data_IF_391614571242
#
_entry.id   IF_391614571242
#
_cell.length_a   1.000
_cell.length_b   1.000
_cell.length_c   1.000
_cell.angle_alpha   90.00
_cell.angle_beta   90.00
_cell.angle_gamma   90.00
#
_symmetry.space_group_name_H-M   'P 1'
#
loop_
_entity.id
_entity.type
_entity.pdbx_description
1 polymer ?
#
# COMPACT_ATOMS: atom_id res chain seq x y z
N UNK A 1 -39.03 -48.33 26.26
CA UNK A 1 -39.62 -46.40 25.92
C UNK A 1 -38.78 -45.50 25.53
N UNK A 2 -37.76 -45.25 26.81
CA UNK A 2 -36.51 -44.19 26.62
C UNK A 2 -35.41 -44.50 25.12
N UNK A 3 -35.27 -45.18 25.24
CA UNK A 3 -34.95 -45.54 23.98
C UNK A 3 -35.10 -45.70 21.96
N UNK A 4 -36.53 -45.91 22.20
CA UNK A 4 -37.38 -46.00 20.99
C UNK A 4 -37.59 -43.73 20.97
N UNK A 5 -37.58 -43.49 22.35
CA UNK A 5 -37.70 -42.02 21.77
C UNK A 5 -36.07 -40.66 21.71
N UNK A 6 -34.99 -41.44 22.23
CA UNK A 6 -33.83 -41.22 21.65
C UNK A 6 -33.56 -41.79 19.94
N UNK A 7 -33.61 -42.44 19.61
CA UNK A 7 -34.16 -42.85 18.64
C UNK A 7 -34.61 -42.05 17.36
N UNK A 8 -35.91 -41.83 17.67
CA UNK A 8 -36.66 -41.43 17.07
C UNK A 8 -36.12 -39.23 17.11
N UNK A 9 -36.05 -38.69 17.93
CA UNK A 9 -35.09 -37.48 18.52
C UNK A 9 -34.33 -37.53 17.34
N UNK A 10 -33.04 -38.27 17.31
CA UNK A 10 -32.19 -38.40 16.42
C UNK A 10 -32.51 -38.08 14.73
N UNK A 11 -33.67 -39.16 14.46
CA UNK A 11 -33.68 -39.42 13.32
C UNK A 11 -34.44 -37.75 12.69
N UNK A 12 -35.24 -37.39 14.01
CA UNK A 12 -35.92 -36.11 13.92
C UNK A 12 -34.56 -34.87 13.49
N UNK A 13 -33.87 -34.82 14.20
CA UNK A 13 -32.59 -33.89 14.11
C UNK A 13 -31.70 -33.74 12.90
N UNK A 14 -31.23 -35.26 12.58
CA UNK A 14 -30.82 -35.83 10.91
C UNK A 14 -31.40 -35.43 9.79
N UNK A 15 -33.31 -35.35 10.18
CA UNK A 15 -34.29 -35.08 8.74
C UNK A 15 -34.19 -33.53 9.01
N UNK A 16 -34.38 -32.81 9.61
CA UNK A 16 -34.21 -31.32 9.87
C UNK A 16 -33.15 -30.61 9.46
N UNK A 17 -31.63 -30.99 9.76
CA UNK A 17 -30.36 -30.79 9.57
C UNK A 17 -30.60 -31.16 7.59
N UNK A 18 -31.00 -32.36 7.24
CA UNK A 18 -31.04 -32.57 6.08
C UNK A 18 -31.76 -31.76 4.70
N UNK A 19 -33.11 -31.02 5.74
CA UNK A 19 -33.87 -29.91 5.60
C UNK A 19 -33.11 -28.86 5.35
N UNK A 20 -32.54 -28.26 6.12
CA UNK A 20 -31.79 -27.17 6.55
C UNK A 20 -30.62 -27.08 5.41
N UNK A 21 -30.17 -28.11 4.16
CA UNK A 21 -29.08 -28.22 3.83
C UNK A 21 -29.60 -28.32 2.43
N UNK A 22 -30.83 -28.33 2.08
CA UNK A 22 -31.48 -28.62 0.67
C UNK A 22 -31.32 -27.40 0.24
N UNK A 23 -31.67 -26.25 0.17
CA UNK A 23 -31.40 -25.14 -0.50
C UNK A 23 -29.69 -24.88 -1.29
N UNK A 24 -29.04 -25.40 -0.40
CA UNK A 24 -27.71 -25.08 -0.46
C UNK A 24 -26.98 -26.60 -1.31
N UNK A 25 -27.63 -27.57 -1.46
CA UNK A 25 -27.56 -28.87 -2.20
C UNK A 25 -26.51 -28.45 -3.93
N UNK A 26 -27.08 -27.36 -4.67
CA UNK A 26 -26.60 -26.90 -5.18
C UNK A 26 -25.51 -26.37 -5.46
N UNK A 27 -24.64 -25.59 -4.54
CA UNK A 27 -23.50 -25.11 -4.12
C UNK A 27 -22.41 -26.28 -3.85
N UNK A 28 -23.41 -27.26 -2.93
CA UNK A 28 -22.51 -28.27 -2.20
C UNK A 28 -21.97 -29.74 -3.46
N UNK A 29 -22.94 -29.56 -4.17
CA UNK A 29 -22.81 -30.39 -5.67
C UNK A 29 -21.43 -29.81 -6.21
N UNK A 30 -21.40 -28.13 -6.54
CA UNK A 30 -20.50 -28.01 -7.61
C UNK A 30 -19.36 -27.73 -6.54
N UNK A 31 -18.91 -27.22 -5.69
CA UNK A 31 -17.75 -27.60 -5.15
C UNK A 31 -17.07 -29.02 -4.78
N UNK A 32 -18.13 -30.40 -4.43
CA UNK A 32 -17.65 -31.38 -4.65
C UNK A 32 -17.06 -31.49 -6.12
N UNK A 33 -17.43 -31.56 -7.51
CA UNK A 33 -17.37 -31.89 -8.77
C UNK A 33 -16.22 -30.61 -9.03
N UNK A 34 -16.03 -29.48 -8.57
CA UNK A 34 -14.61 -28.84 -8.32
C UNK A 34 -13.77 -29.60 -8.30
N UNK A 35 -13.59 -29.89 -7.18
CA UNK A 35 -12.37 -30.52 -5.82
C UNK A 35 -12.42 -31.67 -6.76
N UNK A 36 -13.50 -32.76 -7.59
CA UNK A 36 -13.11 -33.66 -7.94
C UNK A 36 -12.01 -33.48 -9.18
N UNK A 37 -12.26 -32.35 -9.94
CA UNK A 37 -11.86 -32.31 -11.10
C UNK A 37 -10.11 -31.50 -11.02
N UNK A 38 -9.92 -30.63 -9.70
CA UNK A 38 -8.82 -30.24 -9.39
C UNK A 38 -7.67 -31.45 -8.82
N UNK A 39 -8.60 -32.52 -8.25
CA UNK A 39 -7.91 -33.52 -7.88
C UNK A 39 -7.30 -34.34 -8.90
N UNK A 40 -8.20 -34.64 -10.18
CA UNK A 40 -7.99 -35.38 -11.30
C UNK A 40 -6.95 -34.97 -12.12
N UNK A 41 -6.66 -33.59 -12.07
CA UNK A 41 -5.40 -32.80 -12.42
C UNK A 41 -3.95 -32.97 -12.19
N UNK A 42 -4.35 -32.75 -10.64
CA UNK A 42 -3.04 -33.23 -9.60
C UNK A 42 -2.57 -34.67 -10.20
N UNK A 43 -3.66 -35.56 -10.29
CA UNK A 43 -3.45 -37.08 -10.47
C UNK A 43 -2.99 -37.21 -11.93
N UNK A 44 -3.08 -36.82 -12.69
CA UNK A 44 -2.55 -36.66 -13.93
C UNK A 44 -1.47 -36.01 -14.43
N UNK A 45 -1.27 -34.87 -13.75
CA UNK A 45 -0.01 -33.96 -13.49
C UNK A 45 1.34 -35.54 -13.82
N UNK A 46 2.39 -35.58 -14.66
CA UNK A 46 3.50 -36.14 -14.96
C UNK A 46 4.43 -35.89 -13.74
N UNK A 47 4.83 -36.40 -12.97
CA UNK A 47 5.87 -36.39 -12.21
C UNK A 47 7.23 -35.88 -12.44
N UNK A 48 8.30 -34.74 -12.16
CA UNK A 48 9.12 -34.04 -12.24
C UNK A 48 9.82 -34.80 -13.58
N UNK A 49 10.17 -36.24 -13.35
CA UNK A 49 11.15 -36.95 -14.16
C UNK A 49 10.97 -37.05 -15.74
N UNK A 50 9.80 -37.14 -15.87
CA UNK A 50 9.30 -37.12 -17.47
C UNK A 50 9.28 -36.24 -18.37
N UNK A 51 9.72 -35.33 -18.33
CA UNK A 51 9.16 -33.91 -18.71
C UNK A 51 10.64 -34.05 -20.12
N UNK A 52 10.42 -33.93 -21.22
CA UNK A 52 11.44 -33.55 -22.62
C UNK A 52 11.69 -32.00 -22.25
N UNK A 53 12.84 -31.77 -22.25
CA UNK A 53 13.33 -30.15 -21.82
C UNK A 53 12.65 -29.87 -23.46
N UNK A 54 12.08 -27.68 -22.95
CA UNK A 54 11.25 -27.42 -24.03
C UNK A 54 12.59 -26.88 -25.14
N UNK A 55 11.94 -26.46 -26.52
CA UNK A 55 13.13 -26.85 -27.34
C UNK A 55 13.66 -25.26 -27.53
N UNK A 56 13.47 -24.35 -26.43
CA UNK A 56 13.95 -23.36 -26.39
C UNK A 56 14.12 -22.52 -25.49
N UNK A 57 14.95 -23.94 -24.44
CA UNK A 57 15.79 -23.49 -23.30
C UNK A 57 16.63 -22.30 -24.07
N UNK A 58 16.39 -21.44 -23.63
CA UNK A 58 17.65 -19.83 -23.52
C UNK A 58 19.04 -20.92 -22.88
N UNK A 59 20.05 -20.77 -23.44
CA UNK A 59 21.41 -21.49 -23.22
C UNK A 59 21.56 -20.60 -21.89
N UNK A 60 21.41 -21.53 -20.50
CA UNK A 60 21.86 -20.89 -18.91
C UNK A 60 22.99 -20.06 -19.28
N UNK A 61 22.86 -19.06 -18.75
CA UNK A 61 23.76 -17.85 -18.72
C UNK A 61 24.81 -18.64 -18.61
N UNK A 62 25.85 -18.69 -18.82
CA UNK A 62 27.31 -19.19 -18.93
C UNK A 62 27.78 -17.70 -18.15
N UNK A 63 27.79 -17.34 -17.02
CA UNK A 63 28.30 -16.40 -16.28
C UNK A 63 29.94 -16.42 -17.38
N UNK A 64 30.33 -15.19 -18.01
CA UNK A 64 31.54 -15.10 -18.27
C UNK A 64 32.42 -15.67 -17.02
N UNK A 65 33.21 -16.70 -17.09
CA UNK A 65 34.45 -16.86 -16.93
C UNK A 65 35.42 -15.90 -16.51
N UNK A 66 35.56 -15.47 -15.53
CA UNK A 66 36.25 -13.96 -15.06
C UNK A 66 37.30 -14.50 -14.92
N UNK A 67 37.97 -14.06 -16.58
CA UNK A 67 39.45 -14.21 -17.15
C UNK A 67 40.45 -13.84 -15.55
N UNK A 68 41.19 -13.83 -15.85
CA UNK A 68 42.13 -13.58 -14.79
C UNK A 68 42.71 -12.55 -15.06
N UNK A 69 42.46 -11.37 -14.88
CA UNK A 69 42.69 -9.90 -14.41
C UNK A 69 43.06 -10.25 -13.09
N UNK A 70 44.30 -10.15 -12.90
CA UNK A 70 45.12 -10.22 -11.64
C UNK A 70 45.40 -9.61 -11.73
N UNK A 71 44.33 -8.87 -10.75
CA UNK A 71 44.91 -7.13 -10.18
C UNK A 71 46.25 -7.12 -9.43
N UNK A 72 46.40 -5.98 -10.33
CA UNK A 72 47.99 -5.42 -9.63
C UNK A 72 47.81 -5.32 -8.56
N UNK A 73 48.49 -6.01 -7.10
CA UNK A 73 48.29 -5.45 -5.95
C UNK A 73 47.94 -4.05 -5.18
N UNK A 74 46.37 -3.59 -5.39
CA UNK A 74 46.09 -2.54 -4.85
C UNK A 74 46.48 -2.77 -3.35
N UNK A 75 47.86 -2.35 -2.88
CA UNK A 75 48.64 -1.91 -1.73
C UNK A 75 48.03 -1.02 -1.38
N UNK A 76 47.10 -0.02 -1.32
CA UNK A 76 46.07 0.38 -0.56
C UNK A 76 44.58 0.32 -0.56
N UNK A 77 44.20 -0.71 0.10
CA UNK A 77 43.31 -1.00 1.04
C UNK A 77 42.65 0.39 1.55
N UNK A 78 41.48 1.56 1.70
CA UNK A 78 41.26 2.62 2.37
C UNK A 78 41.21 1.97 4.27
N UNK A 79 42.13 2.44 4.74
CA UNK A 79 42.54 2.70 5.88
C UNK A 79 41.26 2.76 6.42
N UNK A 80 41.07 1.66 7.59
CA UNK A 80 39.61 2.09 8.34
C UNK A 80 39.22 3.84 8.65
N UNK A 81 37.76 3.83 8.13
CA UNK A 81 37.32 5.00 8.47
C UNK A 81 37.78 5.64 10.04
N UNK A 82 38.63 6.34 10.00
CA UNK A 82 38.63 7.03 10.94
C UNK A 82 37.41 6.76 11.99
N UNK A 83 37.32 6.30 12.83
CA UNK A 83 36.18 6.54 13.55
C UNK A 83 36.27 7.29 14.68
N UNK A 84 35.30 8.31 14.35
CA UNK A 84 34.84 9.62 15.32
C UNK A 84 35.15 9.40 16.55
N UNK A 85 36.38 10.18 17.02
CA UNK A 85 36.93 10.10 18.35
C UNK A 85 36.06 9.89 19.73
N UNK A 86 34.98 10.78 19.20
CA UNK A 86 33.64 11.45 20.01
C UNK A 86 32.45 9.63 20.38
N UNK A 87 32.21 9.26 19.05
CA UNK A 87 31.86 8.10 18.96
C UNK A 87 32.21 6.88 19.51
N UNK A 88 34.06 6.66 19.36
CA UNK A 88 33.79 5.75 19.97
C UNK A 88 34.71 6.18 21.77
N UNK A 89 34.68 7.23 22.11
CA UNK A 89 34.69 7.52 23.35
C UNK A 89 33.24 6.91 23.82
N UNK A 90 32.09 7.26 22.85
CA UNK A 90 30.72 6.69 23.57
C UNK A 90 30.51 5.60 23.55
N UNK A 91 31.43 4.53 22.79
CA UNK A 91 31.17 3.32 23.07
C UNK A 91 31.78 2.95 23.70
N UNK A 92 33.32 2.94 24.40
CA UNK A 92 34.00 2.75 25.61
C UNK A 92 33.58 2.87 26.63
N UNK A 93 32.56 4.03 26.73
CA UNK A 93 31.96 4.30 28.24
C UNK A 93 30.88 3.62 28.24
N UNK A 94 29.78 3.39 27.11
CA UNK A 94 28.58 2.39 27.27
C UNK A 94 29.21 1.14 27.76
N UNK A 95 30.29 0.49 27.26
CA UNK A 95 30.55 -1.00 27.33
C UNK A 95 31.09 -0.93 28.90
N UNK A 96 31.18 0.26 29.94
CA UNK A 96 31.51 0.03 31.29
C UNK A 96 30.91 0.45 32.03
N UNK A 97 29.67 1.66 31.37
CA UNK A 97 28.55 2.01 32.36
C UNK A 97 27.57 2.88 31.24
N UNK A 98 26.67 2.13 30.43
CA UNK A 98 26.03 2.87 29.61
C UNK A 98 25.00 3.75 29.65
N UNK A 99 24.49 3.91 31.52
CA UNK A 99 23.92 5.05 31.86
C UNK A 99 24.41 6.15 32.28
N UNK A 100 25.99 5.71 32.92
CA UNK A 100 26.85 7.10 32.82
C UNK A 100 27.58 7.65 31.58
N UNK A 101 27.62 6.59 30.77
CA UNK A 101 27.83 7.09 29.07
C UNK A 101 26.54 7.94 28.63
N UNK A 102 25.31 8.15 29.12
CA UNK A 102 24.32 8.21 28.36
C UNK A 102 24.12 9.47 28.74
N UNK A 103 24.42 9.41 29.94
CA UNK A 103 23.85 10.94 31.32
C UNK A 103 25.42 12.17 30.77
N UNK A 104 26.59 11.72 30.54
CA UNK A 104 27.31 12.12 29.87
C UNK A 104 27.41 12.81 28.74
N UNK A 105 26.69 12.37 27.27
CA UNK A 105 26.15 12.71 26.43
C UNK A 105 24.98 13.82 25.95
N UNK A 106 23.97 13.74 27.18
CA UNK A 106 22.79 14.53 27.55
C UNK A 106 23.66 16.11 28.11
N UNK A 107 24.85 15.60 29.14
CA UNK A 107 25.89 17.35 29.71
C UNK A 107 26.19 17.79 28.12
N UNK A 108 27.24 16.86 28.03
CA UNK A 108 28.70 17.74 27.26
C UNK A 108 28.62 16.81 25.75
N UNK A 109 27.80 16.29 24.81
CA UNK A 109 27.53 15.86 23.97
C UNK A 109 27.34 17.80 23.19
N UNK A 110 28.02 17.90 21.67
CA UNK A 110 27.62 18.69 20.71
C UNK A 110 26.26 18.23 20.28
N UNK A 111 25.19 19.66 20.37
CA UNK A 111 24.01 19.06 19.43
C UNK A 111 24.07 18.27 18.48
N UNK A 112 24.93 18.41 17.24
CA UNK A 112 24.72 17.40 16.42
C UNK A 112 25.22 16.24 16.34
N UNK A 113 26.11 15.39 17.35
CA UNK A 113 26.49 14.59 18.15
C UNK A 113 25.77 13.74 18.81
N UNK A 114 25.01 14.24 19.57
CA UNK A 114 24.00 14.02 20.86
C UNK A 114 23.22 12.71 20.50
N UNK A 115 22.49 12.49 19.36
CA UNK A 115 21.82 11.49 18.81
C UNK A 115 22.48 10.76 18.64
N UNK A 116 24.09 11.15 17.42
CA UNK A 116 24.85 9.84 17.19
C UNK A 116 25.50 8.88 18.24
N UNK A 117 25.44 9.76 19.22
CA UNK A 117 26.18 9.28 20.59
C UNK A 117 25.60 8.43 20.94
N UNK A 118 23.83 9.01 21.34
CA UNK A 118 22.49 7.70 22.08
C UNK A 118 22.78 7.15 21.42
N UNK A 119 22.61 6.54 19.90
CA UNK A 119 22.41 5.49 19.01
C UNK A 119 23.37 4.40 19.79
N UNK A 120 24.95 4.89 19.35
CA UNK A 120 25.73 3.86 19.89
C UNK A 120 25.93 3.42 21.18
N UNK A 121 25.72 4.30 22.61
CA UNK A 121 25.31 3.93 23.82
C UNK A 121 24.39 3.01 23.66
N UNK A 122 23.21 2.91 23.26
CA UNK A 122 21.75 2.33 23.23
C UNK A 122 21.91 1.00 22.69
N UNK A 123 22.95 1.11 21.56
CA UNK A 123 23.29 -0.17 20.82
C UNK A 123 24.39 -1.31 21.42
N UNK A 124 25.24 -0.79 22.38
CA UNK A 124 26.52 -1.42 22.78
C UNK A 124 24.95 -1.83 24.04
N UNK A 125 24.50 -1.16 24.99
CA UNK A 125 23.76 -1.13 26.19
C UNK A 125 22.38 -2.30 25.74
N UNK A 126 21.74 -2.11 24.75
CA UNK A 126 20.92 -3.38 24.40
C UNK A 126 21.51 -4.50 24.11
N UNK A 127 22.79 -4.79 23.72
CA UNK A 127 23.15 -6.06 23.02
C UNK A 127 23.45 -6.61 24.54
N UNK A 128 23.32 -6.10 25.61
CA UNK A 128 23.59 -7.04 26.88
C UNK A 128 22.29 -7.05 27.87
N UNK A 129 21.69 -5.58 27.51
CA UNK A 129 20.31 -5.40 28.34
C UNK A 129 19.26 -4.37 28.09
N UNK A 130 18.77 -5.01 26.83
CA UNK A 130 17.59 -4.08 25.68
C UNK A 130 16.05 -4.00 27.12
N UNK A 131 16.18 -4.32 28.17
CA UNK A 131 14.74 -3.84 29.19
C UNK A 131 15.59 -2.42 29.58
N UNK A 132 17.02 -2.78 30.06
CA UNK A 132 17.55 -1.45 31.15
C UNK A 132 17.68 -0.05 30.30
N UNK A 133 17.80 -0.78 28.70
CA UNK A 133 18.52 0.40 28.07
C UNK A 133 16.83 1.24 27.66
N UNK A 134 15.76 0.64 26.61
CA UNK A 134 14.57 1.54 26.59
C UNK A 134 14.35 2.03 28.11
N UNK A 135 14.24 1.18 28.62
CA UNK A 135 13.54 2.28 30.07
C UNK A 135 14.52 3.29 30.01
N UNK A 136 15.78 3.20 30.12
CA UNK A 136 16.48 4.42 30.38
C UNK A 136 15.66 5.91 29.42
N UNK A 137 15.77 5.22 27.96
CA UNK A 137 15.43 5.88 27.03
C UNK A 137 13.99 6.53 26.61
N UNK A 138 13.34 5.83 27.61
CA UNK A 138 11.79 6.33 27.77
C UNK A 138 11.45 7.29 28.94
N UNK A 139 12.26 7.06 29.77
CA UNK A 139 12.21 8.01 30.94
C UNK A 139 12.65 9.39 30.92
N UNK A 140 13.89 9.07 29.85
CA UNK A 140 15.35 10.52 30.26
C UNK A 140 15.32 11.19 28.78
N UNK A 141 15.00 10.55 27.82
CA UNK A 141 14.87 10.86 26.34
C UNK A 141 13.70 11.47 25.99
N UNK A 142 13.46 12.52 25.21
CA UNK A 142 12.78 13.49 24.10
C UNK A 142 12.66 13.89 23.04
N UNK A 143 11.12 14.12 22.26
CA UNK A 143 11.49 14.52 21.16
C UNK A 143 11.80 13.39 20.19
N UNK A 144 12.54 14.18 19.22
CA UNK A 144 13.24 13.34 17.67
C UNK A 144 14.32 12.24 18.88
N UNK A 145 14.83 12.73 19.84
CA UNK A 145 16.20 11.86 20.12
C UNK A 145 15.43 10.93 20.96
N UNK A 146 14.43 10.52 21.52
CA UNK A 146 13.81 9.56 21.96
C UNK A 146 13.16 8.48 20.63
N UNK A 147 12.37 8.96 20.02
CA UNK A 147 12.13 8.48 19.20
C UNK A 147 13.01 7.41 18.31
N UNK A 148 13.75 7.74 17.74
CA UNK A 148 14.97 7.68 16.75
C UNK A 148 16.07 6.42 17.31
N UNK A 149 16.26 6.48 19.40
CA UNK A 149 16.60 6.15 19.95
C UNK A 149 16.14 4.71 20.32
N UNK A 150 14.43 4.78 20.52
CA UNK A 150 13.81 3.71 20.66
C UNK A 150 14.05 3.08 19.74
N UNK A 151 13.37 3.65 18.78
CA UNK A 151 13.42 2.66 17.15
C UNK A 151 14.56 1.94 17.39
N UNK A 152 16.14 1.91 17.06
CA UNK A 152 17.30 1.57 16.61
C UNK A 152 17.39 0.24 17.89
N UNK A 153 16.89 0.32 19.48
CA UNK A 153 17.35 -0.21 20.72
C UNK A 153 16.39 -1.16 20.48
N UNK A 154 15.10 -1.01 19.83
CA UNK A 154 13.95 -2.08 19.29
C UNK A 154 14.17 -3.14 18.80
N UNK A 155 15.03 -2.56 17.77
CA UNK A 155 15.32 -2.83 15.98
C UNK A 155 16.43 -3.99 16.63
N UNK A 156 17.27 -3.76 17.30
CA UNK A 156 18.55 -4.85 17.79
C UNK A 156 17.88 -5.98 18.81
N UNK A 157 17.00 -5.53 19.84
CA UNK A 157 16.29 -5.97 20.93
C UNK A 157 15.46 -7.38 19.68
N UNK A 158 14.88 -6.82 19.09
CA UNK A 158 14.15 -7.47 17.67
C UNK A 158 14.98 -8.88 17.15
N UNK A 159 16.01 -8.56 16.63
CA UNK A 159 16.82 -9.47 15.89
C UNK A 159 17.36 -10.39 17.01
N UNK A 160 17.50 -9.78 18.60
CA UNK A 160 17.72 -11.42 19.29
C UNK A 160 16.58 -12.03 19.75
N UNK A 161 15.58 -10.91 19.98
CA UNK A 161 14.81 -12.15 21.51
C UNK A 161 12.98 -10.80 20.53
N UNK A 162 11.99 -11.53 19.40
CA UNK A 162 11.52 -10.47 19.25
C UNK A 162 10.14 -10.58 20.14
N UNK A 163 10.14 -11.94 21.05
CA UNK A 163 8.99 -12.03 21.38
C UNK A 163 9.14 -11.30 22.79
N UNK A 164 10.19 -11.00 23.40
CA UNK A 164 10.43 -10.41 24.52
C UNK A 164 10.49 -8.73 24.25
N UNK A 165 11.19 -8.55 23.33
CA UNK A 165 10.90 -7.09 22.76
C UNK A 165 8.91 -6.80 22.29
N UNK A 166 8.04 -7.47 22.53
CA UNK A 166 6.74 -7.77 21.77
C UNK A 166 6.21 -7.68 23.28
N UNK A 167 6.71 -8.55 24.01
CA UNK A 167 6.13 -8.27 25.76
C UNK A 167 6.18 -7.00 26.28
N UNK A 168 7.57 -6.39 26.05
CA UNK A 168 7.75 -5.10 26.68
C UNK A 168 7.08 -4.10 25.89
N UNK A 169 6.58 -3.78 24.91
CA UNK A 169 5.92 -3.06 24.14
C UNK A 169 4.58 -2.91 24.00
N UNK A 170 3.94 -4.21 24.91
CA UNK A 170 2.91 -4.13 25.12
C UNK A 170 2.22 -3.41 26.56
N UNK A 171 3.49 -3.50 27.29
CA UNK A 171 3.10 -2.54 28.57
C UNK A 171 3.74 -1.21 28.66
N UNK A 172 4.26 -0.71 27.23
CA UNK A 172 4.27 0.90 26.95
C UNK A 172 2.57 1.59 26.71
N UNK A 173 3.28 2.95 27.44
CA UNK A 173 2.02 3.77 27.07
C UNK A 173 1.35 3.92 25.72
N UNK A 174 -0.25 3.94 25.39
CA UNK A 174 -0.11 4.16 23.74
C UNK A 174 0.15 5.88 23.31
N UNK A 175 1.05 5.49 23.85
CA UNK A 175 1.50 6.77 22.39
C UNK A 175 2.23 6.87 21.09
N UNK A 176 2.77 8.09 20.70
CA UNK A 176 4.16 7.54 19.57
C UNK A 176 4.97 6.43 19.45
N UNK A 177 5.34 7.02 21.01
CA UNK A 177 6.90 6.06 21.09
C UNK A 177 6.48 4.55 21.13
N UNK A 178 4.89 3.91 21.38
CA UNK A 178 4.54 2.83 21.33
C UNK A 178 4.40 2.31 19.83
N UNK A 179 4.29 3.23 18.98
CA UNK A 179 3.81 3.44 17.69
C UNK A 179 4.94 3.08 16.51
N UNK A 180 6.20 4.14 17.73
CA UNK A 180 7.43 3.80 16.78
C UNK A 180 8.31 2.94 17.14
N UNK A 181 8.01 1.90 18.08
CA UNK A 181 8.67 0.55 18.87
C UNK A 181 7.50 -0.94 18.04
N UNK A 182 6.74 -0.49 17.72
CA UNK A 182 5.78 -1.32 16.97
C UNK A 182 6.33 -1.61 16.03
N UNK A 183 7.03 -0.38 15.05
CA UNK A 183 7.11 -0.17 13.83
C UNK A 183 8.57 -1.25 13.29
N UNK A 184 9.53 -0.59 14.83
CA UNK A 184 10.93 -1.11 14.78
C UNK A 184 10.53 -2.75 14.68
N UNK A 185 9.85 -3.15 15.84
CA UNK A 185 9.81 -4.66 15.77
C UNK A 185 9.47 -4.91 14.76
N UNK A 186 8.60 -5.17 13.89
CA UNK A 186 7.53 -5.61 12.77
C UNK A 186 8.50 -5.25 11.92
N UNK A 187 9.54 -4.73 11.31
CA UNK A 187 10.29 -4.52 10.45
C UNK A 187 10.84 -5.58 10.16
N UNK A 188 11.79 -5.85 11.63
CA UNK A 188 12.63 -6.77 11.73
C UNK A 188 11.94 -8.61 11.74
N UNK A 189 10.96 -8.28 12.91
CA UNK A 189 10.52 -10.04 13.00
C UNK A 189 9.59 -10.21 12.26
N UNK A 190 9.33 -9.42 11.02
CA UNK A 190 8.22 -10.11 9.61
C UNK A 190 9.04 -10.79 8.82
N UNK A 191 10.60 -10.19 8.88
CA UNK A 191 11.27 -10.81 7.84
C UNK A 191 11.92 -12.24 8.59
N UNK A 192 11.49 -12.85 9.42
CA UNK A 192 12.74 -13.67 10.39
C UNK A 192 11.42 -14.62 10.41
N UNK A 193 10.32 -14.40 11.09
CA UNK A 193 9.45 -15.13 11.76
C UNK A 193 8.05 -14.51 11.33
N UNK A 194 7.80 -14.26 9.64
CA UNK A 194 6.22 -13.24 9.57
C UNK A 194 5.26 -13.89 9.98
N UNK A 195 4.67 -15.41 10.56
CA UNK A 195 3.00 -15.57 10.86
C UNK A 195 3.60 -15.62 12.80
N UNK A 196 4.47 -15.57 13.04
CA UNK A 196 4.75 -15.51 14.75
C UNK A 196 4.21 -14.00 14.74
N UNK A 197 4.68 -13.01 14.01
CA UNK A 197 4.25 -11.78 13.52
C UNK A 197 3.04 -11.10 13.80
N UNK A 198 2.86 -11.83 12.85
CA UNK A 198 0.83 -11.60 11.86
C UNK A 198 0.15 -12.47 13.32
N UNK A 199 0.79 -13.63 14.22
CA UNK A 199 -0.32 -13.61 15.15
C UNK A 199 -0.01 -12.62 16.26
N UNK A 200 1.11 -11.89 16.56
CA UNK A 200 1.21 -11.05 17.44
C UNK A 200 0.24 -9.73 17.35
N UNK A 201 0.59 -8.96 15.81
CA UNK A 201 -0.86 -8.05 15.46
C UNK A 201 -2.02 -8.69 15.90
N UNK A 202 -2.58 -9.59 15.60
CA UNK A 202 -3.55 -10.06 15.26
C UNK A 202 -4.26 -10.44 17.30
N UNK A 203 -3.16 -10.19 17.92
CA UNK A 203 -3.96 -10.41 19.18
C UNK A 203 -3.28 -9.55 20.11
N UNK A 204 -2.98 -8.14 19.16
CA UNK A 204 -2.96 -6.14 19.76
C UNK A 204 -4.69 -6.16 20.35
N UNK A 205 -4.78 -5.46 21.17
CA UNK A 205 -5.50 -4.51 21.29
C UNK A 205 -6.20 -3.59 20.14
N UNK A 206 -7.70 -3.77 19.48
CA UNK A 206 -8.27 -2.93 18.53
C UNK A 206 -8.10 -1.79 18.93
N UNK A 207 -7.12 -0.85 17.92
CA UNK A 207 -7.02 0.40 18.00
C UNK A 207 -6.66 1.23 16.89
N UNK A 208 -5.68 2.48 16.79
CA UNK A 208 -4.90 2.72 16.02
C UNK A 208 -3.61 2.30 16.07
N UNK A 209 -2.83 1.58 16.81
CA UNK A 209 -1.47 1.17 16.73
C UNK A 209 -1.99 -0.05 16.53
N UNK A 210 -3.02 -1.14 16.43
CA UNK A 210 -2.74 -2.24 15.95
C UNK A 210 -2.78 -2.06 14.39
N UNK A 211 -3.56 -0.76 14.13
CA UNK A 211 -4.19 -0.74 12.74
C UNK A 211 -2.94 -0.22 12.02
N UNK A 212 -1.89 0.47 12.10
CA UNK A 212 -0.61 0.92 11.95
C UNK A 212 0.18 -0.54 12.39
N UNK A 213 0.11 -1.07 12.82
CA UNK A 213 1.04 -2.35 13.11
C UNK A 213 1.22 -3.50 11.89
N UNK A 214 -0.48 -3.56 11.51
CA UNK A 214 -1.16 -4.20 10.40
C UNK A 214 -0.39 -3.26 9.30
N UNK A 215 -0.60 -2.40 8.93
CA UNK A 215 0.04 -1.53 7.67
C UNK A 215 1.64 -2.10 7.99
N UNK A 216 2.71 -1.80 8.83
CA UNK A 216 4.07 -2.42 8.89
C UNK A 216 4.32 -3.61 8.22
N UNK A 217 3.10 -4.81 9.03
CA UNK A 217 3.23 -5.97 8.52
C UNK A 217 3.72 -6.12 7.04
N UNK A 218 2.50 -5.58 6.69
CA UNK A 218 2.27 -5.84 4.90
C UNK A 218 2.97 -5.12 4.27
N UNK A 219 3.41 -3.98 4.79
CA UNK A 219 4.84 -3.23 4.28
C UNK A 219 6.33 -3.85 3.97
N UNK A 220 6.04 -5.04 5.22
CA UNK A 220 7.44 -5.29 5.14
C UNK A 220 7.91 -6.91 4.65
N UNK A 221 6.32 -7.62 4.64
CA UNK A 221 6.54 -8.88 3.71
C UNK A 221 6.19 -8.28 2.14
N UNK A 222 6.11 -7.58 2.13
CA UNK A 222 5.93 -7.13 0.01
C UNK A 222 7.36 -7.24 -0.73
N UNK A 223 7.91 -6.84 0.11
CA UNK A 223 9.30 -7.02 -0.13
C UNK A 223 9.98 -8.62 -0.39
N UNK A 224 9.35 -9.67 0.74
CA UNK A 224 9.49 -11.10 0.21
C UNK A 224 8.83 -11.73 -0.08
N UNK A 225 7.75 -11.71 0.09
CA UNK A 225 6.93 -12.37 -0.43
C UNK A 225 5.13 -11.61 -0.61
N UNK A 226 4.74 -10.88 -1.61
CA UNK A 226 4.07 -9.90 -2.01
C UNK A 226 2.63 -10.60 -2.01
N UNK A 227 2.55 -11.74 -2.55
CA UNK A 227 1.38 -12.43 -2.61
C UNK A 227 0.74 -12.50 -1.40
N UNK A 228 1.61 -13.36 -0.53
CA UNK A 228 0.94 -13.75 1.30
C UNK A 228 0.32 -12.51 1.92
N UNK A 229 1.35 -11.27 1.38
CA UNK A 229 1.12 -10.02 2.13
C UNK A 229 -0.13 -9.31 1.75
N UNK A 230 0.03 -9.60 0.92
CA UNK A 230 -1.39 -9.05 0.39
C UNK A 230 -2.94 -10.43 0.34
N UNK A 231 -2.61 -11.48 0.26
CA UNK A 231 -3.83 -12.79 0.83
C UNK A 231 -3.94 -11.81 2.69
N UNK A 232 -3.10 -11.73 3.57
CA UNK A 232 -3.05 -11.32 4.42
C UNK A 232 -4.02 -9.56 4.78
N UNK A 233 -3.12 -9.09 3.58
CA UNK A 233 -3.98 -7.57 3.83
C UNK A 233 -5.71 -7.48 3.90
N UNK A 234 -5.69 -9.04 2.23
CA UNK A 234 -7.32 -9.42 2.70
C UNK A 234 -7.99 -9.82 3.19
N UNK A 235 -7.75 -10.61 4.05
CA UNK A 235 -8.20 -11.43 5.38
C UNK A 235 -8.44 -10.41 6.10
N UNK A 236 -7.53 -9.54 6.88
CA UNK A 236 -7.74 -8.34 7.21
C UNK A 236 -8.93 -7.74 6.84
N UNK A 237 -9.02 -7.02 5.81
CA UNK A 237 -9.61 -6.21 5.55
C UNK A 237 -11.04 -6.64 5.62
N UNK A 238 -10.99 -7.95 5.27
CA UNK A 238 -12.88 -8.71 5.64
C UNK A 238 -13.29 -8.91 6.90
N UNK A 239 -12.15 -9.79 7.51
CA UNK A 239 -12.73 -10.19 8.67
C UNK A 239 -12.68 -9.18 9.95
N UNK A 240 -12.37 -8.46 9.94
CA UNK A 240 -11.38 -7.13 10.74
C UNK A 240 -11.76 -5.52 10.79
N UNK A 241 -12.56 -5.61 8.94
CA UNK A 241 -13.15 -4.31 8.60
C UNK A 241 -12.26 -3.04 8.47
N UNK A 242 -11.05 -3.48 7.86
CA UNK A 242 -9.89 -2.72 7.57
C UNK A 242 -9.72 -2.58 6.09
N UNK A 243 -10.59 -2.37 5.11
CA UNK A 243 -10.01 -2.43 3.48
C UNK A 243 -9.29 -1.31 3.29
N UNK A 244 -9.24 -0.08 3.90
CA UNK A 244 -7.35 0.55 3.81
C UNK A 244 -6.66 -0.49 3.85
N UNK A 245 -6.43 -1.28 4.13
CA UNK A 245 -5.02 -2.27 4.46
C UNK A 245 -4.51 -2.96 3.18
N UNK A 246 -5.60 -3.35 2.83
CA UNK A 246 -5.57 -4.04 1.11
C UNK A 246 -4.86 -3.01 -0.08
N UNK A 247 -5.92 -1.69 -0.14
CA UNK A 247 -5.59 -0.56 -0.78
C UNK A 247 -4.23 -0.14 -0.53
N UNK A 248 -3.76 0.09 0.73
CA UNK A 248 -2.26 0.59 1.25
C UNK A 248 -1.12 -0.82 0.38
N UNK A 249 -1.42 -2.37 1.01
CA UNK A 249 -0.73 -3.08 0.23
C UNK A 249 -0.42 -3.21 -1.30
N UNK A 250 -1.54 -2.96 -2.21
CA UNK A 250 -1.49 -3.01 -3.12
C UNK A 250 -0.94 -1.54 -3.99
N UNK A 251 -0.63 -0.87 -3.56
CA UNK A 251 -0.12 1.11 -3.74
C UNK A 251 0.92 0.10 -3.93
N UNK A 252 1.10 -0.25 -2.64
CA UNK A 252 2.56 -0.67 -2.59
C UNK A 252 3.70 -1.70 -3.36
N UNK A 253 2.73 -2.59 -4.10
CA UNK A 253 2.97 -4.06 -4.27
C UNK A 253 3.21 -3.12 -5.72
N UNK A 254 2.37 -2.43 -6.60
CA UNK A 254 2.78 -1.82 -8.18
C UNK A 254 3.90 -1.30 -8.30
N UNK A 255 4.24 -0.35 -7.14
CA UNK A 255 6.16 -0.03 -6.84
C UNK A 255 6.84 -1.24 -7.06
N UNK A 256 6.95 -2.48 -7.06
CA UNK A 256 7.61 -3.53 -7.25
C UNK A 256 7.39 -4.11 -8.37
N UNK A 257 5.80 -4.54 -8.68
CA UNK A 257 5.37 -5.30 -10.00
C UNK A 257 4.16 -5.22 -10.05
N UNK A 258 3.97 -4.17 -10.93
CA UNK A 258 2.48 -4.19 -11.73
C UNK A 258 1.78 -4.81 -11.39
N UNK A 259 2.03 -5.83 -12.85
CA UNK A 259 1.68 -6.71 -13.74
C UNK A 259 1.10 -7.83 -12.57
N UNK A 260 2.29 -8.37 -11.45
CA UNK A 260 1.69 -9.41 -10.18
C UNK A 260 0.37 -8.79 -9.37
N UNK A 261 0.56 -7.67 -9.24
CA UNK A 261 -0.53 -6.93 -8.22
C UNK A 261 -2.10 -6.83 -9.41
N UNK A 262 -1.74 -6.71 -10.19
CA UNK A 262 -2.99 -6.71 -11.43
C UNK A 262 -3.31 -8.50 -11.30
N UNK A 263 -2.53 -9.29 -11.55
CA UNK A 263 -3.05 -11.03 -11.31
C UNK A 263 -3.80 -10.91 -10.59
N UNK A 264 -3.00 -10.68 -8.76
CA UNK A 264 -3.86 -10.82 -8.10
C UNK A 264 -5.48 -9.97 -7.77
N UNK A 265 -5.48 -8.76 -8.31
CA UNK A 265 -7.01 -8.10 -8.03
C UNK A 265 -7.83 -9.23 -8.87
N UNK A 266 -7.39 -9.62 -10.36
CA UNK A 266 -8.16 -10.63 -11.14
C UNK A 266 -8.25 -11.71 -9.83
N UNK A 267 -7.58 -12.10 -9.23
CA UNK A 267 -8.46 -13.74 -8.91
C UNK A 267 -8.99 -13.55 -7.87
N UNK A 268 -9.14 -11.86 -6.91
CA UNK A 268 -10.37 -11.76 -5.85
C UNK A 268 -11.40 -11.07 -6.66
N UNK A 269 -11.34 -10.61 -7.31
CA UNK A 269 -12.55 -10.21 -8.36
C UNK A 269 -12.71 -8.79 -7.84
N UNK A 270 -11.60 -8.03 -7.76
CA UNK A 270 -11.36 -6.72 -6.91
C UNK A 270 -12.58 -6.11 -7.51
N UNK A 271 -12.74 -6.19 -8.58
CA UNK A 271 -14.01 -5.17 -9.17
C UNK A 271 -14.98 -4.55 -7.96
N UNK A 272 -15.44 -6.31 -8.16
CA UNK A 272 -16.87 -6.36 -7.05
C UNK A 272 -16.54 -6.70 -5.70
N UNK A 273 -15.25 -7.29 -4.90
CA UNK A 273 -15.18 -7.21 -3.70
C UNK A 273 -14.82 -6.74 -3.15
N UNK A 274 -13.63 -5.18 -4.07
CA UNK A 274 -12.49 -4.41 -3.14
C UNK A 274 -12.58 -3.51 -4.16
N UNK A 275 -13.51 -2.64 -4.54
CA UNK A 275 -13.56 -1.54 -5.55
C UNK A 275 -12.17 -0.27 -5.27
N UNK A 276 -11.80 -0.08 -4.31
CA UNK A 276 -11.11 0.50 -3.17
C UNK A 276 -9.74 0.32 -3.69
N UNK A 277 -9.43 -1.12 -3.60
CA UNK A 277 -8.24 -1.80 -4.03
C UNK A 277 -7.71 -1.85 -5.48
N UNK A 278 -8.43 -1.48 -6.31
CA UNK A 278 -8.49 -1.49 -7.45
C UNK A 278 -8.28 -0.17 -8.36
N UNK A 279 -8.95 0.79 -7.37
CA UNK A 279 -8.64 2.06 -7.35
C UNK A 279 -7.06 2.38 -6.98
N UNK A 280 -6.93 2.43 -5.96
CA UNK A 280 -5.79 2.35 -5.22
C UNK A 280 -4.42 1.82 -6.58
N UNK A 281 -4.42 0.49 -6.99
CA UNK A 281 -3.82 -0.15 -7.82
C UNK A 281 -3.53 0.69 -9.23
N UNK A 282 -4.88 1.39 -10.00
CA UNK A 282 -4.03 2.11 -11.34
C UNK A 282 -3.85 3.76 -10.52
N UNK A 283 -4.17 4.39 -9.48
CA UNK A 283 -3.55 5.35 -8.81
C UNK A 283 -1.66 5.15 -8.53
N UNK A 284 -1.53 4.41 -7.73
CA UNK A 284 -0.31 3.82 -7.53
C UNK A 284 0.62 3.58 -9.08
N UNK A 285 0.00 2.70 -10.21
CA UNK A 285 0.12 2.86 -11.29
C UNK A 285 0.41 4.22 -11.99
N UNK A 286 -0.34 4.82 -12.14
CA UNK A 286 -0.78 6.65 -13.44
C UNK A 286 0.62 7.05 -12.23
N UNK A 287 0.43 6.79 -10.81
CA UNK A 287 1.67 7.79 -10.88
C UNK A 287 3.26 7.32 -11.03
N UNK A 288 3.75 5.94 -11.18
CA UNK A 288 4.71 5.55 -11.53
C UNK A 288 5.00 5.50 -12.86
N UNK A 289 4.00 5.34 -13.81
CA UNK A 289 4.24 5.42 -15.03
C UNK A 289 2.66 5.77 -15.25
N UNK A 290 1.95 6.96 -15.76
CA UNK A 290 0.93 7.01 -16.52
C UNK A 290 0.46 7.00 -17.91
N UNK A 291 1.72 6.50 -18.76
CA UNK A 291 1.04 6.56 -20.35
C UNK A 291 1.18 4.99 -20.25
N UNK A 292 1.53 4.19 -19.47
CA UNK A 292 2.09 2.60 -19.35
C UNK A 292 0.48 2.65 -18.32
N UNK A 293 0.20 3.00 -17.33
CA UNK A 293 -0.92 3.11 -16.49
C UNK A 293 -2.18 3.29 -18.10
N UNK A 294 -2.23 4.31 -18.72
CA UNK A 294 -3.33 4.47 -19.69
C UNK A 294 -3.18 3.19 -21.13
N UNK A 295 -2.08 2.94 -21.36
CA UNK A 295 -2.32 1.69 -22.39
C UNK A 295 -3.05 0.80 -21.52
N UNK A 296 -2.62 0.48 -20.13
CA UNK A 296 -2.94 -1.10 -19.78
C UNK A 296 -4.40 -0.27 -19.72
N UNK A 297 -5.16 0.49 -19.01
CA UNK A 297 -6.51 0.70 -19.33
C UNK A 297 -7.04 0.73 -20.69
N UNK A 298 -6.78 1.18 -21.76
CA UNK A 298 -7.51 0.68 -23.48
C UNK A 298 -7.56 -0.46 -23.37
N UNK A 299 -6.07 -1.42 -23.28
CA UNK A 299 -6.23 -2.87 -23.31
C UNK A 299 -7.31 -3.99 -22.38
N UNK A 300 -8.11 -3.22 -21.17
CA UNK A 300 -9.02 -4.07 -20.67
C UNK A 300 -10.45 -3.78 -21.64
N UNK A 301 -11.18 -5.13 -22.02
CA UNK A 301 -12.34 -5.17 -23.06
C UNK A 301 -13.51 -4.77 -22.15
N UNK A 302 -13.88 -3.51 -22.37
CA UNK A 302 -15.28 -2.80 -21.72
C UNK A 302 -16.60 -3.46 -21.56
N UNK A 303 -16.89 -5.22 -22.35
CA UNK A 303 -17.70 -5.82 -22.44
C UNK A 303 -17.74 -7.07 -21.57
N UNK A 304 -16.40 -6.94 -21.09
CA UNK A 304 -15.59 -9.05 -20.57
C UNK A 304 -14.51 -9.12 -19.44
N UNK A 305 -13.79 -7.71 -19.65
CA UNK A 305 -12.44 -7.69 -18.65
C UNK A 305 -13.12 -7.12 -17.40
N UNK A 306 -13.59 -8.17 -16.36
CA UNK A 306 -13.62 -7.96 -14.51
C UNK A 306 -12.87 -7.15 -14.24
N UNK A 307 -12.13 -6.32 -14.51
CA UNK A 307 -11.36 -5.19 -14.16
C UNK A 307 -11.59 -4.03 -14.36
N UNK A 308 -12.44 -4.28 -15.51
CA UNK A 308 -12.97 -2.84 -16.45
C UNK A 308 -13.90 -2.22 -15.63
N UNK A 309 -13.97 -0.68 -15.12
CA UNK A 309 -15.22 0.60 -14.53
C UNK A 309 -14.32 1.82 -15.57
N UNK A 310 -15.82 2.50 -15.67
CA UNK A 310 -15.79 3.68 -16.37
C UNK A 310 -15.05 4.77 -15.54
N UNK A 311 -14.98 4.53 -14.16
CA UNK A 311 -14.32 5.39 -13.00
C UNK A 311 -13.24 5.38 -12.51
N UNK A 312 -12.33 4.05 -13.77
CA UNK A 312 -10.83 4.17 -13.96
C UNK A 312 -10.38 5.08 -14.54
N UNK A 313 -11.15 5.88 -15.56
CA UNK A 313 -10.73 6.69 -16.50
C UNK A 313 -10.75 7.82 -15.85
N UNK A 314 -11.49 8.47 -14.98
CA UNK A 314 -11.43 9.69 -14.02
C UNK A 314 -10.30 9.47 -12.89
N UNK A 315 -9.97 8.35 -12.54
CA UNK A 315 -8.52 8.04 -11.46
C UNK A 315 -7.50 8.28 -12.20
N UNK A 316 -7.25 7.54 -13.59
CA UNK A 316 -6.06 7.72 -14.50
C UNK A 316 -5.64 9.27 -14.90
N UNK A 317 -6.63 10.03 -15.36
CA UNK A 317 -6.44 11.80 -15.60
C UNK A 317 -6.03 12.36 -14.74
N UNK A 318 -7.16 11.91 -13.20
CA UNK A 318 -6.65 13.07 -12.16
C UNK A 318 -5.09 12.70 -11.91
N UNK A 319 -4.49 11.88 -11.24
CA UNK A 319 -3.34 11.85 -11.41
C UNK A 319 -2.56 12.20 -12.47
N UNK A 320 -2.90 11.67 -14.11
CA UNK A 320 -1.72 11.98 -15.28
C UNK A 320 -1.73 13.45 -14.81
N UNK A 321 -2.60 14.54 -14.95
CA UNK A 321 -2.69 16.03 -15.26
C UNK A 321 -2.05 16.42 -14.00
N UNK A 322 -2.43 16.30 -12.92
CA UNK A 322 -1.30 16.48 -11.67
C UNK A 322 0.18 16.21 -11.97
N UNK A 323 0.56 15.53 -12.55
CA UNK A 323 1.95 15.23 -13.07
C UNK A 323 2.53 15.51 -14.56
N UNK A 324 1.56 15.97 -15.30
CA UNK A 324 2.12 16.78 -16.34
C UNK A 324 0.56 16.54 -17.58
N UNK A 325 -0.18 17.78 -17.42
CA UNK A 325 -1.51 18.24 -17.75
C UNK A 325 -1.55 18.30 -19.23
N UNK A 326 0.30 18.89 -19.85
CA UNK A 326 -0.01 19.22 -21.28
C UNK A 326 -0.08 16.87 -21.94
N UNK A 327 0.46 16.44 -21.88
CA UNK A 327 0.70 14.90 -21.95
C UNK A 327 -0.67 14.45 -21.55
N UNK A 328 -1.16 14.48 -20.77
CA UNK A 328 -2.74 14.18 -20.33
C UNK A 328 -4.00 14.75 -21.38
N UNK A 329 -4.23 16.07 -21.43
CA UNK A 329 -4.73 16.46 -22.48
C UNK A 329 -4.65 16.06 -23.99
N UNK A 330 -3.54 15.63 -24.59
CA UNK A 330 -2.68 15.40 -25.86
C UNK A 330 -3.54 13.76 -25.97
N UNK A 331 -3.33 12.67 -24.81
CA UNK A 331 -4.16 11.35 -24.87
C UNK A 331 -5.84 11.96 -24.79
N UNK A 332 -6.06 12.60 -23.98
CA UNK A 332 -7.34 12.79 -24.09
C UNK A 332 -7.97 13.61 -25.63
N UNK A 333 -7.16 14.01 -26.36
CA UNK A 333 -7.46 14.34 -27.49
C UNK A 333 -7.58 13.34 -28.86
N UNK A 334 -7.11 12.42 -28.29
CA UNK A 334 -7.07 10.91 -29.38
C UNK A 334 -8.07 9.87 -28.91
N UNK A 335 -8.71 9.98 -27.51
CA UNK A 335 -9.65 9.20 -27.14
C UNK A 335 -10.99 9.17 -27.54
N UNK A 336 -11.39 8.20 -27.82
CA UNK A 336 -12.79 8.15 -28.66
C UNK A 336 -14.52 8.79 -27.99
N UNK A 337 -15.32 9.37 -28.18
CA UNK A 337 -16.44 10.20 -27.41
C UNK A 337 -17.08 9.06 -27.31
N UNK A 338 -17.14 9.33 -25.75
CA UNK A 338 -18.12 8.39 -25.08
C UNK A 338 -17.89 8.09 -23.62
N UNK A 339 -18.69 7.37 -22.56
CA UNK A 339 -18.60 7.77 -21.55
C UNK A 339 -17.44 7.50 -20.73
N UNK A 340 -16.30 6.83 -21.37
CA UNK A 340 -15.01 6.43 -21.30
C UNK A 340 -14.24 7.54 -20.71
N UNK A 341 -14.85 8.59 -22.14
CA UNK A 341 -13.55 9.59 -22.45
C UNK A 341 -14.32 10.81 -21.57
N UNK A 342 -15.84 10.93 -21.71
CA UNK A 342 -16.41 11.92 -20.37
C UNK A 342 -15.76 11.52 -18.90
N UNK A 343 -15.62 10.76 -18.42
CA UNK A 343 -15.07 9.86 -17.47
C UNK A 343 -14.02 10.75 -17.48
N UNK A 344 -12.55 10.36 -18.42
CA UNK A 344 -11.68 11.04 -18.34
C UNK A 344 -11.64 12.42 -18.33
N UNK A 345 -12.54 13.15 -18.81
CA UNK A 345 -12.77 14.68 -18.84
C UNK A 345 -12.68 15.11 -17.33
N UNK A 346 -14.00 14.23 -16.95
CA UNK A 346 -13.73 14.86 -15.04
C UNK A 346 -13.14 14.59 -14.63
N UNK A 347 -12.22 13.48 -14.45
CA UNK A 347 -10.61 13.43 -14.17
C UNK A 347 -9.62 14.99 -14.14
N UNK A 348 -9.25 14.70 -15.76
CA UNK A 348 -8.78 16.30 -15.83
C UNK A 348 -9.60 17.34 -15.18
N UNK A 349 -10.75 17.61 -15.69
CA UNK A 349 -11.44 18.96 -15.06
C UNK A 349 -11.18 19.05 -13.25
N UNK A 350 -10.95 17.61 -12.61
CA UNK A 350 -11.22 18.10 -10.98
C UNK A 350 -10.17 18.06 -10.74
N UNK A 351 -8.86 18.12 -11.24
CA UNK A 351 -7.52 18.37 -10.93
C UNK A 351 -7.05 19.94 -11.39
N UNK A 352 -7.33 20.27 -12.64
CA UNK A 352 -7.54 21.63 -13.03
C UNK A 352 -7.84 22.93 -12.75
N UNK A 353 -9.61 22.40 -12.32
CA UNK A 353 -10.43 23.27 -12.48
C UNK A 353 -9.76 24.84 -11.43
N UNK A 354 -9.14 24.43 -10.40
CA UNK A 354 -8.34 25.41 -9.53
C UNK A 354 -6.99 26.58 -10.66
N UNK A 355 -6.81 25.84 -11.35
CA UNK A 355 -5.37 26.33 -11.49
C UNK A 355 -5.69 26.77 -13.42
N UNK A 356 -6.41 25.92 -14.24
CA UNK A 356 -6.80 26.25 -15.82
C UNK A 356 -8.39 26.13 -15.66
N UNK A 357 -9.19 26.68 -15.15
CA UNK A 357 -10.58 27.21 -15.66
C UNK A 357 -10.91 26.83 -16.94
N UNK A 358 -10.75 27.63 -17.74
CA UNK A 358 -11.00 28.20 -19.33
C UNK A 358 -10.37 26.66 -19.91
N UNK A 359 -9.25 25.97 -19.76
CA UNK A 359 -9.50 25.22 -20.73
C UNK A 359 -10.22 23.64 -19.95
N UNK A 360 -10.39 23.98 -18.46
CA UNK A 360 -11.48 22.89 -18.21
C UNK A 360 -12.96 23.07 -18.93
N UNK A 361 -12.94 24.35 -19.47
CA UNK A 361 -14.47 24.68 -19.97
C UNK A 361 -14.46 24.07 -21.15
N UNK A 362 -13.21 24.21 -22.00
CA UNK A 362 -13.51 23.47 -22.86
C UNK A 362 -13.91 22.10 -23.06
N UNK A 363 -12.78 21.59 -22.34
CA UNK A 363 -12.88 20.17 -22.35
C UNK A 363 -14.16 19.49 -21.63
N UNK A 364 -14.93 20.03 -20.83
CA UNK A 364 -16.59 20.27 -20.18
C UNK A 364 -17.18 20.13 -21.36
N UNK A 365 -16.87 21.01 -22.09
CA UNK A 365 -18.20 21.38 -23.69
C UNK A 365 -17.77 19.82 -24.72
N UNK A 366 -17.17 19.31 -24.47
CA UNK A 366 -17.32 17.84 -25.15
C UNK A 366 -17.41 16.90 -24.93
N UNK A 367 -17.87 17.23 -23.09
CA UNK A 367 -18.47 15.83 -22.57
C UNK A 367 -19.78 15.27 -23.47
N UNK A 368 -20.02 13.90 -23.63
CA UNK A 368 -20.97 13.58 -24.40
C UNK A 368 -22.22 13.17 -23.92
N UNK A 369 -22.33 13.15 -22.65
CA UNK A 369 -23.19 12.94 -22.05
C UNK A 369 -23.83 14.46 -21.54
N UNK A 370 -25.28 15.25 -21.88
CA UNK A 370 -25.80 16.82 -22.31
C UNK A 370 -25.81 16.63 -20.45
N UNK A 371 -26.25 15.76 -19.59
CA UNK A 371 -26.11 16.03 -18.48
C UNK A 371 -25.28 16.22 -17.56
N UNK A 372 -24.22 15.14 -17.41
CA UNK A 372 -22.99 15.65 -16.84
C UNK A 372 -22.13 16.55 -17.74
N UNK A 373 -22.27 16.84 -19.17
CA UNK A 373 -21.75 18.30 -19.85
C UNK A 373 -22.00 19.71 -18.89
N UNK A 374 -23.69 19.91 -18.97
CA UNK A 374 -23.96 20.81 -18.12
C UNK A 374 -23.72 21.20 -16.35
N UNK A 375 -24.07 19.83 -16.09
CA UNK A 375 -23.47 19.90 -14.23
C UNK A 375 -21.70 20.14 -13.98
N UNK A 376 -20.87 19.78 -15.00
CA UNK A 376 -19.55 20.28 -15.13
C UNK A 376 -19.08 21.42 -15.74
N UNK A 377 -19.67 21.94 -16.25
CA UNK A 377 -19.76 23.08 -17.28
C UNK A 377 -19.94 24.32 -16.12
N UNK A 378 -21.08 23.80 -15.07
CA UNK A 378 -21.28 25.16 -14.73
C UNK A 378 -20.65 25.23 -13.34
N UNK A 379 -20.36 23.95 -12.60
CA UNK A 379 -19.36 23.93 -11.86
C UNK A 379 -18.27 24.76 -12.22
N UNK A 380 -17.50 24.40 -13.15
CA UNK A 380 -16.17 25.37 -13.90
C UNK A 380 -16.56 26.69 -13.75
N UNK A 381 -17.76 27.09 -14.65
CA UNK A 381 -18.05 28.53 -14.75
C UNK A 381 -18.24 29.16 -13.46
N UNK A 382 -18.77 28.61 -12.06
CA UNK A 382 -18.84 28.98 -10.94
C UNK A 382 -17.84 29.13 -9.97
N UNK A 383 -16.90 28.42 -10.03
CA UNK A 383 -15.16 28.26 -9.58
C UNK A 383 -14.43 29.02 -10.17
N UNK A 384 -14.53 29.60 -11.53
CA UNK A 384 -13.70 30.02 -12.43
C UNK A 384 -14.31 31.65 -11.67
N UNK A 385 -15.74 31.69 -12.19
CA UNK A 385 -15.98 33.54 -11.94
C UNK A 385 -15.85 33.79 -10.46
N UNK A 386 -15.67 33.26 -8.95
CA UNK A 386 -15.59 33.09 -7.92
C UNK A 386 -13.70 33.52 -7.83
N UNK A 387 -12.82 33.46 -8.58
CA UNK A 387 -11.50 33.16 -8.84
C UNK A 387 -11.05 34.44 -9.51
N UNK A 388 -12.29 34.53 -10.70
CA UNK A 388 -11.70 35.25 -11.96
C UNK A 388 -12.94 35.92 -12.93
N UNK A 389 -13.38 36.82 -12.60
CA UNK A 389 -14.80 36.89 -12.52
C UNK A 389 -14.88 37.69 -14.01
N UNK A 390 -13.51 38.68 -14.31
CA UNK A 390 -13.60 39.68 -15.42
C UNK A 390 -12.96 38.56 -16.83
N UNK A 391 -12.04 37.31 -16.84
CA UNK A 391 -12.26 36.60 -17.73
C UNK A 391 -13.24 35.76 -18.32
N UNK A 392 -14.37 34.95 -17.10
CA UNK A 392 -15.63 34.01 -17.42
C UNK A 392 -16.20 35.48 -18.16
N UNK A 393 -16.22 36.37 -17.58
CA UNK A 393 -17.21 37.22 -18.67
C UNK A 393 -17.07 37.47 -20.05
N UNK A 394 -15.62 37.62 -20.42
CA UNK A 394 -14.96 37.89 -21.27
C UNK A 394 -15.00 36.23 -22.76
N UNK A 395 -15.30 35.39 -21.56
CA UNK A 395 -15.44 33.88 -22.68
C UNK A 395 -16.81 33.85 -22.63
N UNK A 396 -17.65 33.78 -21.69
CA UNK A 396 -18.94 33.82 -21.53
C UNK A 396 -19.47 34.67 -22.98
N UNK A 397 -19.23 35.63 -23.02
CA UNK A 397 -19.55 36.64 -24.51
C UNK A 397 -19.05 35.96 -25.90
N UNK A 398 -18.06 34.83 -25.90
CA UNK A 398 -17.29 34.55 -27.60
C UNK A 398 -17.55 33.16 -27.46
N UNK A 399 -18.52 32.74 -26.38
CA UNK A 399 -18.69 30.89 -25.95
C UNK A 399 -20.01 30.87 -26.89
N UNK A 400 -20.16 29.67 -27.72
CA UNK A 400 -21.42 29.27 -27.43
C UNK A 400 -21.85 28.07 -26.61
N UNK A 401 -22.78 28.82 -25.23
CA UNK A 401 -23.31 28.09 -24.36
C UNK A 401 -25.06 28.21 -24.24
N UNK A 402 -25.58 27.62 -23.59
CA UNK A 402 -26.87 27.62 -23.51
C UNK A 402 -27.40 29.29 -22.49
N UNK A 403 -28.26 29.61 -23.25
CA UNK A 403 -28.50 31.15 -23.20
C UNK A 403 -29.13 31.17 -21.29
N UNK A 404 -30.03 30.46 -20.89
CA UNK A 404 -29.87 30.45 -19.27
C UNK A 404 -28.90 30.22 -18.34
N UNK A 405 -27.72 28.79 -19.11
CA UNK A 405 -26.46 29.22 -18.29
C UNK A 405 -25.62 30.41 -18.04
N UNK A 406 -25.98 31.19 -19.40
CA UNK A 406 -24.70 32.13 -19.26
C UNK A 406 -25.56 33.29 -18.67
N UNK A 407 -26.96 33.46 -18.40
CA UNK A 407 -28.04 34.15 -17.57
C UNK A 407 -27.34 34.04 -15.90
N UNK A 408 -27.62 32.42 -15.79
CA UNK A 408 -27.55 32.20 -14.53
C UNK A 408 -25.81 32.61 -13.71
N UNK A 409 -25.32 32.26 -14.48
CA UNK A 409 -23.66 33.16 -13.72
C UNK A 409 -23.52 34.47 -14.44
N UNK A 410 -24.16 34.97 -15.30
CA UNK A 410 -23.86 36.60 -14.97
C UNK A 410 -24.78 36.83 -13.96
N UNK A 411 -25.72 36.06 -13.41
CA UNK A 411 -25.94 36.56 -12.13
C UNK A 411 -25.02 36.90 -10.81
N UNK A 412 -24.81 34.96 -10.90
CA UNK A 412 -23.75 35.03 -9.75
C UNK A 412 -22.71 36.06 -10.04
N UNK A 413 -21.94 36.56 -10.58
CA UNK A 413 -20.73 37.65 -11.11
C UNK A 413 -21.60 38.44 -10.44
N UNK A 414 -22.46 39.52 -10.51
CA UNK A 414 -23.10 40.69 -10.07
C UNK A 414 -23.36 40.54 -8.89
N UNK A 415 -23.70 39.43 -7.48
CA UNK A 415 -23.63 39.46 -6.35
C UNK A 415 -22.76 38.98 -6.18
N UNK A 416 -21.39 39.98 -4.99
CA UNK A 416 -20.17 39.41 -4.69
C UNK A 416 -20.75 38.67 -2.97
#
# INVERSE_FOLDING_TARGET
>A
MRWLFRTLWLLLVVGLLALAALPYAPALIQTYQDFVRAWEIVRQSPTEEEMPAPPDARPALVLPSIAENNPTPVTDIPEKTPTDPFIAEARVRAATDPEAAMQWLLAEAPPGDRLRGMLEVVAVWAAEDSQSALLWVEENAGGIARGETLHHGISLWSQQDPLAAADWIEGMANDQSKATAVDALLRNWSLTQPEAAADWVNRMTPGPIRREAAATLVNARLLDDPVRAAEWAFSEAVEQNHPELLSQGIAQWVQIDPAAAENYLRQIDAAQTMPDALQSYLQSFARKDPAEAAEWLQNLDPAGDPLYQNELHTTLLREWSQSDSIAASAWLGQATPGPARDAAIIGFASSMIDYEPAAVAEWTRVISDPTTRTNWLTRTLQTWARSDPLTVNEWLLTSEIDPALREQINREIKQP
#
